data_IF_483556824650
#
_entry.id   IF_483556824650
#
_cell.length_a   1.000
_cell.length_b   1.000
_cell.length_c   1.000
_cell.angle_alpha   90.00
_cell.angle_beta   90.00
_cell.angle_gamma   90.00
#
_symmetry.space_group_name_H-M   'P 1'
#
loop_
_entity.id
_entity.type
_entity.pdbx_description
1 polymer ?
#
# COMPACT_ATOMS: atom_id res chain seq x y z
N UNK A 1 -10.45 13.41 -10.23
CA UNK A 1 -8.91 12.68 -9.16
C UNK A 1 -7.59 12.09 -10.41
N UNK A 2 -6.51 12.07 -9.64
CA UNK A 2 -5.32 11.89 -10.31
C UNK A 2 -4.95 10.56 -9.92
N UNK A 3 -4.27 9.74 -10.93
CA UNK A 3 -4.03 8.57 -10.53
C UNK A 3 -2.81 8.54 -9.65
N UNK A 4 -2.36 7.51 -8.68
CA UNK A 4 -1.25 6.88 -7.74
C UNK A 4 -1.03 5.94 -7.86
N UNK A 5 0.24 6.11 -7.56
CA UNK A 5 0.97 4.55 -7.05
C UNK A 5 1.77 5.07 -6.07
N UNK A 6 1.83 4.49 -4.40
CA UNK A 6 1.88 4.57 -3.34
C UNK A 6 2.82 3.42 -3.19
N UNK A 7 4.18 3.15 -2.32
CA UNK A 7 5.05 1.62 -2.01
C UNK A 7 5.12 2.27 -0.76
N UNK A 8 5.39 1.54 0.17
CA UNK A 8 5.61 1.06 1.66
C UNK A 8 6.57 0.32 1.64
N UNK A 9 7.80 0.33 2.27
CA UNK A 9 8.47 -0.57 2.35
C UNK A 9 9.28 -1.00 3.30
N UNK A 10 9.92 -1.84 3.91
CA UNK A 10 10.99 -1.87 5.05
C UNK A 10 11.78 -3.09 4.79
N UNK A 11 13.12 -3.48 5.70
CA UNK A 11 13.28 -4.36 5.76
C UNK A 11 13.40 -5.17 6.70
N UNK A 12 12.82 -6.01 6.91
CA UNK A 12 12.94 -7.19 8.50
C UNK A 12 13.58 -7.78 8.80
N UNK A 13 14.87 -8.40 8.10
CA UNK A 13 15.91 -9.06 8.13
C UNK A 13 16.58 -8.93 7.21
N UNK A 14 18.36 -8.77 7.07
CA UNK A 14 19.11 -9.14 5.84
C UNK A 14 19.40 -10.60 6.26
N UNK A 15 19.55 -11.51 7.65
CA UNK A 15 19.53 -12.59 7.79
C UNK A 15 19.03 -13.32 7.85
N UNK A 16 18.11 -14.42 7.62
CA UNK A 16 17.49 -14.39 6.25
C UNK A 16 17.08 -13.04 5.54
N UNK A 17 17.40 -12.94 4.52
CA UNK A 17 17.10 -11.63 3.25
C UNK A 17 15.64 -11.67 3.34
N UNK A 18 14.62 -10.62 4.03
CA UNK A 18 13.32 -10.39 4.19
C UNK A 18 12.92 -8.80 3.87
N UNK A 19 13.02 -8.61 2.78
CA UNK A 19 12.65 -7.08 2.58
C UNK A 19 10.53 -7.58 2.70
N UNK A 20 10.03 -6.56 3.07
CA UNK A 20 8.66 -6.83 3.23
C UNK A 20 7.77 -5.44 2.40
N UNK A 21 6.70 -5.41 2.24
CA UNK A 21 6.19 -4.29 1.68
C UNK A 21 4.50 -4.12 1.09
N UNK A 22 4.11 -2.75 1.45
CA UNK A 22 2.94 -2.90 0.42
C UNK A 22 2.89 -1.69 -0.57
N UNK A 23 2.07 -2.35 -1.53
CA UNK A 23 1.82 -1.34 -3.25
C UNK A 23 0.44 -1.20 -3.14
N UNK A 24 0.12 0.20 -3.11
CA UNK A 24 -1.29 0.85 -3.90
C UNK A 24 -1.33 1.41 -4.84
N UNK A 25 -2.23 1.28 -5.39
CA UNK A 25 -3.02 2.00 -6.86
C UNK A 25 -4.32 2.57 -6.80
N UNK A 26 -4.48 3.85 -7.05
CA UNK A 26 -5.64 3.95 -7.19
C UNK A 26 -5.98 5.64 -7.78
N UNK A 27 -6.48 6.19 -7.03
CA UNK A 27 -6.85 8.08 -7.37
C UNK A 27 -6.30 8.88 -6.30
N UNK A 28 -6.10 10.13 -6.27
CA UNK A 28 -5.77 10.93 -5.07
C UNK A 28 -6.04 12.06 -5.49
N UNK A 29 -6.62 12.77 -4.25
CA UNK A 29 -6.77 14.70 -3.74
C UNK A 29 -6.10 14.87 -2.57
N UNK A 30 -5.91 16.21 -2.59
CA UNK A 30 -5.81 16.81 -2.07
C UNK A 30 -6.72 17.67 -0.97
N UNK A 31 -6.46 17.33 0.31
CA UNK A 31 -7.91 17.79 1.07
C UNK A 31 -7.18 18.48 2.12
N UNK A 32 -8.41 19.92 2.87
CA UNK A 32 -8.16 20.19 4.02
C UNK A 32 -8.92 19.68 4.72
N UNK A 33 -7.99 19.09 5.85
CA UNK A 33 -8.41 18.35 7.10
C UNK A 33 -7.53 18.73 8.52
N UNK A 34 -8.57 18.71 9.49
CA UNK A 34 -7.85 18.03 11.09
C UNK A 34 -7.70 17.11 10.92
N UNK A 35 -6.22 16.55 11.29
CA UNK A 35 -5.69 15.27 11.22
C UNK A 35 -4.26 15.55 12.17
N UNK A 36 -4.08 14.56 12.55
CA UNK A 36 -2.75 14.31 13.68
C UNK A 36 -1.59 15.16 13.88
N UNK A 37 -1.35 16.26 12.50
CA UNK A 37 -0.89 17.57 12.32
C UNK A 37 -1.38 18.48 12.22
N UNK A 38 -2.58 18.73 12.96
CA UNK A 38 -3.41 20.17 12.89
C UNK A 38 -3.81 20.17 11.67
N UNK A 39 -4.55 21.08 11.36
CA UNK A 39 -5.21 21.20 10.37
C UNK A 39 -4.15 21.78 8.79
N UNK A 40 -4.06 20.75 8.04
CA UNK A 40 -3.65 21.02 6.99
C UNK A 40 -3.90 20.66 5.34
N UNK A 41 -3.38 20.89 4.76
CA UNK A 41 -3.45 19.92 3.01
C UNK A 41 -2.77 18.50 3.84
N UNK A 42 -3.37 17.37 3.56
CA UNK A 42 -3.35 16.41 3.40
C UNK A 42 -3.36 15.54 2.02
N UNK A 43 -2.94 14.47 1.20
CA UNK A 43 -2.85 13.64 0.11
C UNK A 43 -4.15 12.55 0.54
N UNK A 44 -5.41 12.69 0.31
CA UNK A 44 -6.11 11.19 0.65
C UNK A 44 -5.82 10.16 -0.61
N UNK A 45 -5.74 9.02 -0.22
CA UNK A 45 -5.26 8.46 -1.24
C UNK A 45 -6.91 7.13 -1.49
N UNK A 46 -7.27 6.82 -2.13
CA UNK A 46 -8.66 6.15 -2.60
C UNK A 46 -8.10 4.64 -3.34
N UNK A 47 -7.84 3.84 -2.97
CA UNK A 47 -7.21 2.60 -3.53
C UNK A 47 -8.49 1.71 -4.10
N UNK A 48 -7.21 1.10 -5.29
CA UNK A 48 -8.47 0.15 -6.26
C UNK A 48 -7.92 -0.52 -6.64
N UNK A 49 -6.71 -1.43 -6.35
CA UNK A 49 -5.90 -2.35 -5.88
C UNK A 49 -4.46 -2.39 -4.76
N UNK A 50 -4.39 -3.22 -4.09
CA UNK A 50 -3.22 -3.24 -3.31
C UNK A 50 -2.87 -5.09 -3.41
N UNK A 51 -1.08 -4.35 -3.33
CA UNK A 51 -0.40 -5.66 -3.32
C UNK A 51 0.35 -5.53 -2.12
N UNK A 52 0.49 -6.85 -1.27
CA UNK A 52 1.62 -7.11 -0.20
C UNK A 52 2.35 -8.28 -0.45
N UNK A 53 3.89 -7.63 0.61
CA UNK A 53 4.41 -9.07 0.42
C UNK A 53 5.40 -9.19 1.89
N UNK A 54 5.70 -10.05 2.25
CA UNK A 54 6.17 -10.53 3.23
C UNK A 54 5.57 -10.11 4.66
N UNK A 55 4.70 -9.65 4.91
CA UNK A 55 3.13 -8.99 5.60
C UNK A 55 2.45 -10.23 6.59
N UNK A 56 1.47 -10.84 5.77
CA UNK A 56 0.71 -11.43 6.20
C UNK A 56 1.29 -13.41 6.00
N UNK A 57 2.43 -13.53 5.12
CA UNK A 57 3.65 -14.84 4.80
C UNK A 57 4.63 -14.32 3.90
N UNK A 58 5.31 -15.89 3.64
CA UNK A 58 6.10 -15.44 2.25
C UNK A 58 5.91 -15.75 1.33
N UNK A 59 6.32 -14.41 0.61
CA UNK A 59 5.81 -13.85 -1.18
C UNK A 59 6.80 -14.37 -1.44
N UNK A 60 8.03 -15.48 -0.85
CA UNK A 60 9.15 -15.90 -1.95
C UNK A 60 9.13 -17.25 -1.35
N UNK A 61 7.99 -18.50 -2.75
CA UNK A 61 7.99 -19.33 -2.55
C UNK A 61 9.02 -20.07 -3.64
N UNK A 62 9.97 -20.88 -3.44
CA UNK A 62 10.71 -21.79 -4.53
C UNK A 62 11.52 -20.60 -5.72
N UNK A 63 11.91 -19.75 -4.99
CA UNK A 63 12.54 -18.17 -5.56
C UNK A 63 12.05 -17.41 -7.12
N UNK A 64 10.00 -17.56 -6.54
CA UNK A 64 9.11 -17.19 -7.50
C UNK A 64 8.19 -16.26 -6.50
N UNK A 65 7.87 -15.58 -6.63
CA UNK A 65 7.44 -13.81 -5.84
C UNK A 65 5.78 -14.12 -5.96
N UNK A 66 5.14 -14.10 -5.06
CA UNK A 66 3.09 -14.11 -4.91
C UNK A 66 2.80 -13.08 -4.21
N UNK A 67 2.77 -12.02 -4.47
CA UNK A 67 2.47 -11.00 -3.55
C UNK A 67 0.72 -11.27 -3.45
N UNK A 68 0.53 -10.72 -2.17
CA UNK A 68 -1.35 -11.29 -1.64
C UNK A 68 -1.89 -9.39 -2.68
N UNK A 69 -2.53 -9.83 -3.73
CA UNK A 69 -3.39 -8.81 -4.27
C UNK A 69 -4.50 -9.11 -3.79
N UNK A 70 -5.01 -7.40 -4.05
CA UNK A 70 -6.72 -7.31 -3.06
C UNK A 70 -7.24 -5.97 -4.19
N UNK A 71 -8.07 -6.57 -4.40
CA UNK A 71 -8.77 -5.25 -5.56
C UNK A 71 -10.00 -4.67 -4.32
N UNK A 72 -9.57 -3.27 -4.15
CA UNK A 72 -10.71 -2.71 -3.50
C UNK A 72 -11.72 -2.25 -4.24
N UNK A 73 -13.27 -2.84 -4.30
CA UNK A 73 -14.35 -2.51 -4.78
C UNK A 73 -14.99 -1.43 -4.00
N UNK A 74 -15.05 -0.44 -4.51
CA UNK A 74 -16.16 0.51 -3.77
C UNK A 74 -17.65 -0.14 -3.61
N UNK A 75 -17.55 0.17 -2.26
CA UNK A 75 -19.06 -0.19 -1.89
C UNK A 75 -19.92 0.45 -2.52
N UNK A 76 -21.02 0.47 -3.40
CA UNK A 76 -22.63 0.99 -3.83
C UNK A 76 -22.92 1.45 -2.77
N UNK A 77 -23.00 2.17 -2.13
CA UNK A 77 -23.96 3.12 -1.14
C UNK A 77 -25.34 3.04 -1.80
#
# INVERSE_FOLDING_TARGET
>A
YQKVALVIDDLESIDPWKPRGIRIFGTAVVVERSGKLGSRNYLQIIPTVSWSWNIEGPAIVDGKFFPNKTIHMKENG
#
